data_IF_299855017164
#
_entry.id   IF_299855017164
#
_cell.length_a   1.000
_cell.length_b   1.000
_cell.length_c   1.000
_cell.angle_alpha   90.00
_cell.angle_beta   90.00
_cell.angle_gamma   90.00
#
_symmetry.space_group_name_H-M   'P 1'
#
loop_
_entity.id
_entity.type
_entity.pdbx_description
1 polymer ?
#
# COMPACT_ATOMS: atom_id res chain seq x y z
N UNK A 1 15.83 -20.64 7.39
CA UNK A 1 16.24 -19.37 6.97
C UNK A 1 17.87 -19.57 7.54
N UNK A 2 18.82 -19.10 6.35
CA UNK A 2 20.12 -19.03 6.87
C UNK A 2 20.81 -18.06 6.85
N UNK A 3 21.29 -17.16 8.27
CA UNK A 3 21.99 -16.17 7.85
C UNK A 3 23.46 -16.12 7.99
N UNK A 4 23.48 -15.26 6.65
CA UNK A 4 24.87 -15.15 5.65
C UNK A 4 25.67 -14.58 6.82
N UNK A 5 26.85 -14.98 6.28
CA UNK A 5 28.44 -13.99 7.44
C UNK A 5 28.53 -13.23 6.80
N UNK A 6 28.49 -11.99 7.12
CA UNK A 6 29.05 -10.51 7.12
C UNK A 6 30.38 -10.14 7.76
N UNK A 7 31.01 -9.31 6.75
CA UNK A 7 31.97 -8.95 7.93
C UNK A 7 32.00 -8.31 9.27
N UNK A 8 33.10 -8.09 9.73
CA UNK A 8 33.15 -7.13 11.17
C UNK A 8 32.87 -5.03 10.43
N UNK A 9 31.53 -4.90 11.38
CA UNK A 9 31.36 -3.46 11.01
C UNK A 9 30.33 -3.39 9.96
N UNK A 10 29.85 -4.50 9.26
CA UNK A 10 28.69 -4.59 8.13
C UNK A 10 27.47 -4.77 8.19
N UNK A 11 26.44 -3.93 7.96
CA UNK A 11 25.34 -4.26 8.42
C UNK A 11 24.55 -5.40 7.36
N UNK A 12 23.54 -5.74 7.83
CA UNK A 12 22.94 -7.14 6.92
C UNK A 12 21.32 -7.07 7.28
N UNK A 13 20.77 -7.64 6.02
CA UNK A 13 19.35 -7.75 6.14
C UNK A 13 18.82 -9.04 6.58
N UNK A 14 18.06 -9.61 7.54
CA UNK A 14 17.96 -10.76 8.12
C UNK A 14 16.09 -10.48 8.68
N UNK A 15 15.62 -11.46 7.07
CA UNK A 15 14.24 -11.58 7.44
C UNK A 15 13.73 -13.11 8.41
N UNK A 16 13.23 -12.14 9.70
CA UNK A 16 12.91 -13.31 11.02
C UNK A 16 11.22 -13.79 10.98
N UNK A 17 10.58 -13.43 9.42
CA UNK A 17 9.82 -13.85 9.86
C UNK A 17 8.08 -12.59 10.09
N UNK A 18 7.17 -12.88 9.82
CA UNK A 18 6.13 -11.93 10.35
C UNK A 18 5.95 -12.17 11.71
N UNK A 19 5.97 -10.62 12.14
CA UNK A 19 5.98 -10.09 13.35
C UNK A 19 4.31 -10.02 13.75
N UNK A 20 4.24 -10.70 15.07
CA UNK A 20 2.60 -10.89 15.56
C UNK A 20 2.30 -9.73 16.16
N UNK A 21 3.15 -8.34 16.23
CA UNK A 21 2.76 -7.65 17.03
C UNK A 21 1.89 -6.43 15.89
N UNK A 22 2.08 -7.02 14.84
CA UNK A 22 1.29 -5.67 13.95
C UNK A 22 0.09 -6.42 13.14
N UNK A 23 -0.87 -5.78 13.30
CA UNK A 23 -2.34 -6.55 12.74
C UNK A 23 -2.67 -5.77 11.67
N UNK A 24 -2.68 -6.14 10.06
CA UNK A 24 -3.69 -5.72 8.94
C UNK A 24 -4.71 -6.26 8.86
N UNK A 25 -5.53 -5.69 8.58
CA UNK A 25 -7.03 -5.74 8.25
C UNK A 25 -6.84 -5.40 6.54
N UNK A 26 -7.34 -5.88 5.60
CA UNK A 26 -7.75 -5.41 4.34
C UNK A 26 -9.23 -5.62 4.08
N UNK A 27 -9.89 -4.89 4.25
CA UNK A 27 -11.68 -5.08 3.86
C UNK A 27 -12.15 -4.36 2.87
N UNK A 28 -12.30 -5.26 1.71
CA UNK A 28 -13.68 -4.68 0.69
C UNK A 28 -14.75 -3.48 1.08
N UNK A 29 -14.49 -2.33 0.98
CA UNK A 29 -15.51 -1.54 1.02
C UNK A 29 -16.99 -1.46 0.19
N UNK A 30 -16.34 -0.83 -0.56
CA UNK A 30 -17.64 -1.40 -1.78
C UNK A 30 -17.19 -1.60 -3.84
N UNK A 31 -17.69 -1.80 -4.18
CA UNK A 31 -17.79 -1.73 -5.59
C UNK A 31 -18.80 -0.98 -6.46
N UNK A 32 -18.87 0.34 -7.07
CA UNK A 32 -19.75 0.81 -8.09
C UNK A 32 -19.42 0.90 -9.18
N UNK A 33 -20.65 0.73 -9.82
CA UNK A 33 -20.19 0.25 -11.54
C UNK A 33 -21.14 1.83 -12.29
N UNK A 34 -20.71 2.99 -12.79
CA UNK A 34 -21.31 3.81 -13.42
C UNK A 34 -21.32 3.29 -14.74
N UNK A 35 -22.75 2.94 -15.21
CA UNK A 35 -23.08 2.75 -16.66
C UNK A 35 -23.49 3.86 -17.24
N UNK A 36 -23.01 4.36 -18.93
CA UNK A 36 -23.58 5.66 -19.06
C UNK A 36 -24.81 5.42 -19.99
N UNK A 37 -25.49 5.50 -19.39
CA UNK A 37 -27.33 5.43 -20.42
C UNK A 37 -27.19 5.41 -21.48
N UNK A 38 -28.52 4.98 -22.63
CA UNK A 38 -28.63 4.35 -23.91
C UNK A 38 -27.46 4.59 -24.86
N UNK A 39 -26.64 5.48 -24.37
CA UNK A 39 -25.46 5.73 -25.81
C UNK A 39 -24.10 5.70 -25.70
N UNK A 40 -23.89 5.33 -24.40
CA UNK A 40 -22.28 5.11 -23.69
C UNK A 40 -21.72 4.20 -24.47
N UNK A 41 -20.47 3.88 -24.42
CA UNK A 41 -19.87 2.99 -25.37
C UNK A 41 -18.66 2.63 -24.12
N UNK A 42 -18.98 3.36 -23.02
CA UNK A 42 -17.57 2.68 -21.49
C UNK A 42 -18.22 2.81 -20.50
N UNK A 43 -17.47 1.76 -19.53
CA UNK A 43 -18.32 1.32 -18.35
C UNK A 43 -17.36 1.46 -17.35
N UNK A 44 -17.32 1.91 -16.16
CA UNK A 44 -16.59 2.85 -15.07
C UNK A 44 -16.92 1.65 -13.82
N UNK A 45 -15.70 1.31 -13.49
CA UNK A 45 -15.93 0.29 -12.45
C UNK A 45 -15.11 1.12 -11.30
N UNK A 46 -15.52 1.47 -10.26
CA UNK A 46 -14.95 1.82 -8.52
C UNK A 46 -14.50 0.87 -7.86
N UNK A 47 -13.92 0.62 -7.14
CA UNK A 47 -13.36 -0.30 -6.57
C UNK A 47 -12.64 0.57 -5.25
N UNK A 48 -13.37 0.65 -3.87
CA UNK A 48 -12.78 1.01 -2.39
C UNK A 48 -12.58 -0.29 -1.51
N UNK A 49 -11.19 0.07 -1.31
CA UNK A 49 -10.53 -0.75 -0.31
C UNK A 49 -9.93 -0.16 0.98
N UNK A 50 -10.53 -1.18 2.17
CA UNK A 50 -10.09 -0.15 3.29
C UNK A 50 -8.97 -0.86 3.88
N UNK A 51 -7.27 -0.43 4.60
CA UNK A 51 -6.42 -1.00 5.21
C UNK A 51 -6.25 -0.55 6.44
N UNK A 52 -6.73 -1.39 7.56
CA UNK A 52 -6.78 -1.18 8.89
C UNK A 52 -4.98 -1.67 9.14
N UNK A 53 -4.54 -0.78 9.90
CA UNK A 53 -2.82 -1.49 10.93
C UNK A 53 -3.09 -0.98 11.96
N UNK A 54 -2.91 -1.76 12.68
CA UNK A 54 -3.16 -2.17 14.28
C UNK A 54 -1.51 -2.47 14.83
N UNK A 55 -0.80 -0.94 15.44
CA UNK A 55 0.04 -2.03 16.55
C UNK A 55 -0.23 -2.54 17.83
N UNK A 56 -0.27 -3.59 18.40
CA UNK A 56 -0.53 -4.44 19.54
C UNK A 56 0.92 -4.65 20.29
N UNK A 57 2.09 -3.48 20.24
CA UNK A 57 2.85 -3.66 21.26
C UNK A 57 2.72 -2.35 22.29
N UNK A 58 3.46 -2.67 22.98
CA UNK A 58 3.45 -1.62 24.49
C UNK A 58 4.05 -0.32 23.75
N UNK A 59 5.27 -0.30 22.59
CA UNK A 59 6.02 0.80 22.33
C UNK A 59 5.63 1.24 20.65
N UNK A 60 6.32 2.25 20.64
CA UNK A 60 6.43 2.82 19.15
C UNK A 60 6.62 1.94 17.86
N UNK A 61 6.63 1.89 16.67
CA UNK A 61 6.71 1.18 15.89
C UNK A 61 6.35 1.82 14.70
N UNK A 62 7.75 2.26 13.80
CA UNK A 62 7.26 2.69 12.39
C UNK A 62 7.48 1.80 11.20
N UNK A 63 6.56 1.98 10.34
CA UNK A 63 6.22 0.59 9.47
C UNK A 63 6.25 1.30 8.55
N UNK A 64 6.09 0.72 7.00
CA UNK A 64 5.88 1.28 5.77
C UNK A 64 4.59 -0.01 4.97
N UNK A 65 3.90 0.37 5.11
CA UNK A 65 2.43 -0.39 4.41
C UNK A 65 2.62 0.08 2.63
N UNK A 66 2.46 -1.19 2.06
CA UNK A 66 2.82 -1.35 0.74
C UNK A 66 1.40 -1.90 -0.01
N UNK A 67 0.62 -1.23 -0.95
CA UNK A 67 -0.47 -1.96 -1.79
C UNK A 67 0.21 -1.69 -3.00
N UNK A 68 -0.56 -2.69 -3.67
CA UNK A 68 -0.59 -2.60 -5.44
C UNK A 68 -1.58 -2.15 -6.11
N UNK A 69 -1.32 -0.79 -7.14
CA UNK A 69 -2.16 -0.27 -7.67
C UNK A 69 -2.33 -1.28 -9.09
N UNK A 70 -3.50 -2.11 -9.44
CA UNK A 70 -3.56 -2.52 -10.55
C UNK A 70 -3.43 -1.84 -12.07
N UNK A 71 -2.70 -2.97 -12.70
CA UNK A 71 -1.95 -2.29 -14.30
C UNK A 71 -3.15 -3.25 -15.37
N UNK A 72 -3.27 -2.62 -16.10
CA UNK A 72 -3.93 -3.41 -17.62
C UNK A 72 -3.03 -3.86 -18.15
N UNK A 73 -3.48 -4.80 -18.38
CA UNK A 73 -2.42 -5.56 -19.82
C UNK A 73 -3.63 -5.40 -21.24
N UNK A 74 -4.50 -4.84 -21.15
CA UNK A 74 -5.32 -4.14 -22.44
C UNK A 74 -5.43 -2.90 -22.42
N UNK A 75 -5.27 -2.40 -23.87
CA UNK A 75 -4.96 -0.74 -23.76
C UNK A 75 -6.41 0.11 -23.89
N UNK A 76 -7.45 -1.03 -24.11
CA UNK A 76 -8.87 -0.31 -23.94
C UNK A 76 -9.07 -0.16 -22.45
N UNK A 77 -8.80 -0.70 -21.86
CA UNK A 77 -8.80 -0.71 -19.74
C UNK A 77 -8.15 0.13 -19.36
N UNK A 78 -8.05 1.15 -18.98
CA UNK A 78 -7.23 2.23 -18.33
C UNK A 78 -7.87 2.28 -16.66
N UNK A 79 -6.67 1.98 -16.13
CA UNK A 79 -6.84 2.32 -14.69
C UNK A 79 -5.99 3.73 -13.59
N UNK A 80 -6.94 4.18 -13.32
CA UNK A 80 -6.44 4.98 -12.29
C UNK A 80 -6.49 5.38 -10.67
N UNK A 81 -5.93 5.78 -9.93
CA UNK A 81 -5.81 5.92 -8.51
C UNK A 81 -6.67 6.82 -7.98
N UNK A 82 -7.77 6.81 -7.21
CA UNK A 82 -8.63 7.68 -6.38
C UNK A 82 -8.05 8.49 -5.13
N UNK A 83 -8.07 7.26 -4.22
CA UNK A 83 -7.18 7.99 -2.89
C UNK A 83 -6.44 7.11 -3.14
N UNK A 84 -5.35 7.23 -2.27
CA UNK A 84 -4.60 8.55 -1.67
C UNK A 84 -4.64 8.98 -3.05
N UNK A 85 -4.58 10.65 -2.86
CA UNK A 85 -4.08 11.61 -4.41
C UNK A 85 -2.11 11.73 -3.84
N UNK A 86 -1.52 11.22 -4.90
CA UNK A 86 -0.13 11.36 -5.43
C UNK A 86 -0.27 12.62 -5.67
N UNK A 87 0.56 13.74 -5.52
CA UNK A 87 1.44 14.51 -7.15
C UNK A 87 2.51 14.20 -7.60
N UNK A 88 2.48 14.05 -8.68
CA UNK A 88 3.29 13.47 -9.51
C UNK A 88 3.88 11.69 -9.00
N UNK A 89 3.11 10.86 -9.59
CA UNK A 89 2.99 9.95 -9.19
C UNK A 89 3.92 8.82 -9.90
N UNK A 90 4.40 9.57 -11.37
CA UNK A 90 5.62 9.11 -12.10
C UNK A 90 7.28 10.15 -11.07
N UNK A 91 7.07 10.02 -10.21
CA UNK A 91 8.18 10.94 -9.51
C UNK A 91 8.28 10.40 -8.36
N UNK A 92 8.99 9.17 -7.75
CA UNK A 92 9.92 8.68 -6.65
C UNK A 92 9.79 9.77 -5.76
N UNK A 93 9.34 10.00 -4.34
CA UNK A 93 10.18 10.88 -3.43
C UNK A 93 9.88 10.14 -2.50
N UNK A 94 11.25 10.06 -1.73
CA UNK A 94 11.32 9.55 -0.38
C UNK A 94 10.93 9.50 1.00
N UNK A 95 10.57 11.21 0.54
CA UNK A 95 10.52 12.68 1.64
C UNK A 95 8.75 12.52 1.85
N UNK A 96 8.40 11.89 1.36
CA UNK A 96 6.99 12.16 0.89
C UNK A 96 6.24 10.95 2.04
N UNK A 97 5.23 10.49 3.08
CA UNK A 97 4.56 10.00 3.87
C UNK A 97 3.90 8.67 2.84
N UNK A 98 3.62 9.36 2.05
CA UNK A 98 2.85 8.85 0.48
C UNK A 98 3.28 8.67 -0.77
N UNK A 99 3.70 7.85 -0.94
CA UNK A 99 4.36 8.00 -2.60
C UNK A 99 3.70 6.52 -3.60
N UNK A 100 4.30 6.65 -4.81
CA UNK A 100 3.87 5.85 -5.64
C UNK A 100 5.21 5.24 -5.95
N UNK A 101 6.05 3.69 -6.46
CA UNK A 101 6.99 3.17 -6.47
C UNK A 101 6.97 2.81 -7.76
N UNK A 102 8.22 2.38 -7.89
CA UNK A 102 8.50 2.38 -9.48
C UNK A 102 7.75 1.08 -9.91
N UNK A 103 7.06 0.05 -8.86
CA UNK A 103 6.15 -1.04 -9.04
C UNK A 103 4.83 -0.81 -9.53
N UNK A 104 4.50 0.86 -9.09
CA UNK A 104 3.07 1.08 -9.47
C UNK A 104 2.38 0.72 -8.29
N UNK A 105 3.15 0.72 -6.73
CA UNK A 105 2.72 0.23 -5.94
C UNK A 105 2.38 1.98 -4.90
N UNK A 106 1.24 1.75 -3.89
CA UNK A 106 1.30 3.08 -2.95
C UNK A 106 2.27 2.59 -1.34
N UNK A 107 2.80 3.19 -1.50
CA UNK A 107 3.82 3.00 -0.30
C UNK A 107 3.21 4.49 0.90
N UNK A 108 2.69 3.59 2.14
CA UNK A 108 2.55 4.57 2.89
C UNK A 108 3.79 4.69 4.59
N UNK A 109 4.10 5.75 4.94
CA UNK A 109 4.97 5.58 6.13
C UNK A 109 4.12 5.88 7.14
N UNK A 110 4.13 5.33 8.16
CA UNK A 110 3.26 4.56 9.19
C UNK A 110 4.03 5.22 10.80
N UNK A 111 4.09 5.95 11.49
CA UNK A 111 4.51 6.01 12.77
C UNK A 111 3.80 5.85 14.00
N UNK A 112 3.18 4.43 14.32
CA UNK A 112 2.51 4.12 15.29
C UNK A 112 2.68 4.16 16.69
N UNK A 113 2.24 5.03 17.34
CA UNK A 113 2.07 4.61 19.07
C UNK A 113 1.59 3.11 19.77
N UNK A 114 2.00 2.60 20.55
CA UNK A 114 1.52 1.76 21.77
C UNK A 114 0.37 1.35 21.35
N UNK A 115 -0.31 0.21 21.10
CA UNK A 115 -1.84 0.17 20.69
C UNK A 115 -2.85 0.94 19.71
N UNK A 116 -2.26 1.50 19.02
CA UNK A 116 -2.66 2.71 17.72
C UNK A 116 -3.13 1.93 16.51
N UNK A 117 -4.24 1.85 16.24
CA UNK A 117 -4.98 1.40 15.31
C UNK A 117 -5.66 2.79 14.35
N UNK A 118 -4.89 2.35 12.97
CA UNK A 118 -5.36 3.28 11.50
C UNK A 118 -5.77 2.71 10.69
N UNK A 119 -6.52 3.31 9.32
CA UNK A 119 -7.37 2.77 8.80
C UNK A 119 -7.34 3.92 7.31
#
# INVERSE_FOLDING_TARGET
>A
SEIRAVAPGEEFNCHLGAENGIKILYRPLFKYREGTGSSGKNATMTFKQLIEVRNTFDRRVRLMVVDQVPVSAEDKIKVSLLEPTIKHPEKYDKNRPIRMNKFNNVEWDLDLGPGELIF
#
